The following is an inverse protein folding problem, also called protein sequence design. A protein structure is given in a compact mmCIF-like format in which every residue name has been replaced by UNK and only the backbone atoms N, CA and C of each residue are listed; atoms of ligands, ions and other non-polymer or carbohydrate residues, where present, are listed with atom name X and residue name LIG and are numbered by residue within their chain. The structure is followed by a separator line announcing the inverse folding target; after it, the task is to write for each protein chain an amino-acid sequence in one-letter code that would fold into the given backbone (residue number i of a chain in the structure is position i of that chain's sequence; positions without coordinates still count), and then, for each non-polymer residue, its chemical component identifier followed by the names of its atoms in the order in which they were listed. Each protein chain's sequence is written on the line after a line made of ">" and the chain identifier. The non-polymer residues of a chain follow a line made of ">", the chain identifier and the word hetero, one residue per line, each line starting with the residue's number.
data_IF_719865550863
#
_entry.id   IF_719865550863
#
_cell.length_a   1.000
_cell.length_b   1.000
_cell.length_c   1.000
_cell.angle_alpha   90.00
_cell.angle_beta   90.00
_cell.angle_gamma   90.00
#
_symmetry.space_group_name_H-M   'P 1'
#
loop_
_entity.id
_entity.type
_entity.pdbx_description
1 polymer ?
#
# COMPACT_ATOMS: atom_id res chain seq x y z
N UNK A 1 2.89 -29.62 48.81
CA UNK A 1 1.20 -29.15 48.67
C UNK A 1 1.32 -30.17 49.71
N UNK A 2 0.34 -30.27 50.23
CA UNK A 2 -0.59 -31.30 51.46
C UNK A 2 -0.50 -32.76 50.61
N UNK A 3 -1.00 -32.66 49.21
CA UNK A 3 -1.37 -33.37 48.96
C UNK A 3 -0.67 -34.51 47.99
N UNK A 4 0.52 -34.09 47.78
CA UNK A 4 1.64 -34.44 47.49
C UNK A 4 2.35 -35.31 48.72
N UNK A 5 2.45 -34.95 49.83
CA UNK A 5 2.95 -35.65 50.68
C UNK A 5 2.32 -37.26 51.54
N UNK A 6 0.81 -36.69 51.26
CA UNK A 6 -0.30 -38.08 51.22
C UNK A 6 -0.10 -39.39 50.39
N UNK A 7 0.34 -39.14 49.12
CA UNK A 7 0.69 -39.83 48.67
C UNK A 7 2.50 -40.70 48.97
N UNK A 8 3.08 -39.81 49.09
CA UNK A 8 4.29 -39.97 49.44
C UNK A 8 4.41 -41.35 50.84
N UNK A 9 3.08 -41.06 51.56
CA UNK A 9 2.73 -41.97 52.36
C UNK A 9 2.41 -43.53 52.27
N UNK A 10 1.85 -43.90 50.85
CA UNK A 10 1.10 -45.17 50.57
C UNK A 10 2.17 -46.01 50.94
N UNK A 11 3.84 -46.01 50.70
CA UNK A 11 4.62 -46.75 50.97
C UNK A 11 4.64 -47.56 52.66
N UNK A 12 3.93 -47.24 53.74
CA UNK A 12 3.23 -47.33 55.29
C UNK A 12 2.78 -48.19 55.11
N UNK A 13 1.51 -48.09 54.37
CA UNK A 13 0.19 -48.56 54.47
C UNK A 13 0.36 -50.65 54.16
N UNK A 14 -0.36 -50.98 54.72
CA UNK A 14 -0.95 -52.45 54.14
C UNK A 14 -1.06 -52.99 53.21
N UNK A 15 -0.31 -53.84 52.22
CA UNK A 15 -0.66 -54.35 51.03
C UNK A 15 -2.40 -54.31 50.35
N UNK A 16 -2.96 -54.80 51.43
CA UNK A 16 -4.49 -54.79 51.34
C UNK A 16 -5.38 -53.51 51.47
N UNK A 17 -4.94 -52.68 52.10
CA UNK A 17 -5.91 -51.25 52.43
C UNK A 17 -4.97 -50.32 50.90
N UNK A 18 -3.77 -50.53 50.26
CA UNK A 18 -3.37 -49.95 49.03
C UNK A 18 -4.67 -49.29 48.08
N UNK A 19 -5.32 -50.21 47.55
CA UNK A 19 -6.58 -50.03 46.57
C UNK A 19 -7.53 -49.58 47.00
N UNK A 20 -8.42 -49.62 47.92
CA UNK A 20 -9.20 -48.97 48.68
C UNK A 20 -8.63 -47.06 48.88
N UNK A 21 -7.47 -46.77 49.80
CA UNK A 21 -7.42 -45.58 49.81
C UNK A 21 -6.40 -44.69 48.60
N UNK A 22 -6.34 -45.52 47.21
CA UNK A 22 -5.89 -44.99 46.40
C UNK A 22 -7.02 -44.46 45.42
N UNK A 23 -8.45 -45.06 45.69
CA UNK A 23 -9.48 -44.96 45.38
C UNK A 23 -10.11 -43.63 45.45
N UNK A 24 -10.13 -43.61 47.24
CA UNK A 24 -10.81 -42.46 48.26
C UNK A 24 -9.97 -41.03 47.62
N UNK A 25 -8.45 -41.51 47.18
CA UNK A 25 -7.58 -39.89 46.84
C UNK A 25 -7.89 -40.05 45.43
N UNK A 26 -8.12 -40.88 44.37
CA UNK A 26 -8.40 -40.24 43.19
C UNK A 26 -10.27 -39.72 43.44
N UNK A 27 -11.07 -40.05 44.16
CA UNK A 27 -12.39 -39.75 44.18
C UNK A 27 -12.39 -38.29 44.92
N UNK A 28 -11.59 -38.12 45.67
CA UNK A 28 -11.87 -36.54 46.52
C UNK A 28 -10.64 -35.67 45.26
N UNK A 29 -9.77 -36.36 44.80
CA UNK A 29 -9.27 -35.73 43.63
C UNK A 29 -10.26 -35.14 42.47
N UNK A 30 -11.03 -35.88 42.08
CA UNK A 30 -12.29 -35.62 40.90
C UNK A 30 -13.11 -34.69 41.45
N UNK A 31 -13.57 -34.68 42.72
CA UNK A 31 -14.84 -33.68 43.15
C UNK A 31 -14.11 -32.28 43.64
N UNK A 32 -12.76 -32.32 43.71
CA UNK A 32 -11.75 -31.20 43.97
C UNK A 32 -11.38 -30.38 42.15
N UNK A 33 -11.34 -31.48 41.69
CA UNK A 33 -11.28 -30.51 40.12
C UNK A 33 -12.25 -30.18 39.62
N UNK A 34 -13.49 -30.97 39.92
CA UNK A 34 -14.88 -30.58 39.20
C UNK A 34 -15.54 -29.03 40.01
N UNK A 35 -15.34 -28.73 41.25
CA UNK A 35 -15.19 -27.91 41.92
C UNK A 35 -14.59 -26.72 41.66
N UNK A 36 -13.51 -26.90 41.30
CA UNK A 36 -12.17 -26.08 40.62
C UNK A 36 -12.82 -25.27 39.30
N UNK A 37 -13.16 -26.73 38.60
CA UNK A 37 -13.55 -26.28 37.18
C UNK A 37 -14.99 -25.77 36.80
N UNK A 38 -16.01 -25.59 38.05
CA UNK A 38 -17.11 -24.86 37.86
C UNK A 38 -16.81 -23.28 38.58
N UNK A 39 -16.17 -23.08 39.92
CA UNK A 39 -15.94 -21.94 40.17
C UNK A 39 -14.54 -21.18 39.03
N UNK A 40 -13.94 -21.69 38.67
CA UNK A 40 -12.77 -21.22 37.16
C UNK A 40 -14.14 -20.71 36.22
N UNK A 41 -15.08 -21.38 35.98
CA UNK A 41 -16.09 -20.96 34.97
C UNK A 41 -16.85 -19.96 35.72
N UNK A 42 -17.01 -19.84 36.40
CA UNK A 42 -18.28 -18.68 37.09
C UNK A 42 -16.87 -17.30 37.51
N UNK A 43 -15.89 -17.88 37.78
CA UNK A 43 -15.29 -16.77 37.67
C UNK A 43 -14.47 -15.85 36.44
N UNK A 44 -14.58 -16.84 35.28
CA UNK A 44 -14.51 -16.20 33.96
C UNK A 44 -15.84 -15.33 33.62
N UNK A 45 -16.86 -16.05 34.19
CA UNK A 45 -17.78 -15.43 33.00
C UNK A 45 -18.49 -13.96 34.63
N UNK A 46 -17.92 -13.72 35.24
CA UNK A 46 -18.32 -12.78 36.26
C UNK A 46 -17.37 -11.33 35.37
N UNK A 47 -16.05 -12.03 35.10
CA UNK A 47 -14.50 -11.09 34.67
C UNK A 47 -14.83 -10.38 33.34
N UNK A 48 -15.49 -11.46 32.61
CA UNK A 48 -16.05 -10.98 31.16
C UNK A 48 -17.36 -10.06 31.31
N UNK A 49 -18.04 -10.11 32.08
CA UNK A 49 -19.11 -9.60 32.43
C UNK A 49 -19.12 -7.72 32.93
N UNK A 50 -17.88 -7.68 33.74
CA UNK A 50 -17.02 -6.82 34.51
C UNK A 50 -16.32 -5.81 33.66
N UNK A 51 -15.99 -6.44 32.36
CA UNK A 51 -15.33 -6.22 31.05
C UNK A 51 -15.92 -5.75 30.51
N UNK A 52 -17.25 -6.35 30.06
CA UNK A 52 -18.22 -5.82 29.25
C UNK A 52 -18.77 -4.51 29.72
N UNK A 53 -19.00 -4.52 30.76
CA UNK A 53 -19.70 -3.03 31.51
C UNK A 53 -18.92 -2.09 31.45
N UNK A 54 -17.60 -2.24 31.67
CA UNK A 54 -16.60 -0.90 31.45
C UNK A 54 -16.10 -0.84 29.82
N UNK A 55 -16.21 -1.18 28.90
CA UNK A 55 -15.75 -1.75 27.55
C UNK A 55 -17.35 -1.22 26.95
N UNK A 56 -18.10 0.30 27.24
CA UNK A 56 -19.48 0.64 26.96
C UNK A 56 -18.86 0.98 25.48
N UNK A 57 -19.04 1.08 24.31
CA UNK A 57 -18.93 1.37 22.97
C UNK A 57 -20.30 2.15 22.18
N UNK A 58 -20.45 3.81 22.61
CA UNK A 58 -21.51 4.55 22.15
C UNK A 58 -21.57 4.25 21.19
N UNK A 59 -22.80 3.24 20.69
CA UNK A 59 -22.89 3.01 19.21
C UNK A 59 -23.18 4.62 18.51
N UNK A 60 -23.78 5.47 19.03
CA UNK A 60 -25.25 6.63 18.46
C UNK A 60 -23.93 7.47 17.60
N UNK A 61 -22.69 7.54 18.57
CA UNK A 61 -21.29 8.11 17.62
C UNK A 61 -21.32 7.87 16.13
N UNK A 62 -21.12 8.83 15.68
CA UNK A 62 -21.21 8.63 14.37
C UNK A 62 -19.43 7.76 14.17
N UNK A 63 -19.60 6.86 13.04
CA UNK A 63 -18.16 6.29 12.43
C UNK A 63 -17.17 7.18 12.36
N UNK A 64 -15.78 7.23 12.22
CA UNK A 64 -15.38 7.66 11.37
C UNK A 64 -15.37 7.79 9.79
N UNK A 65 -16.19 8.75 8.98
CA UNK A 65 -15.84 8.65 7.76
C UNK A 65 -15.09 9.15 6.63
N UNK A 66 -14.28 7.83 5.86
CA UNK A 66 -13.06 8.04 5.29
C UNK A 66 -13.22 9.08 4.44
N UNK A 67 -12.69 9.76 4.35
CA UNK A 67 -12.60 10.88 3.14
C UNK A 67 -12.47 10.34 1.48
N UNK A 68 -13.06 10.30 0.69
CA UNK A 68 -12.92 9.52 -0.01
C UNK A 68 -12.30 10.96 -1.01
N UNK A 69 -11.19 9.88 -1.48
CA UNK A 69 -10.12 10.64 -2.73
C UNK A 69 -10.63 11.14 -3.69
N UNK A 70 -9.96 12.52 -3.99
CA UNK A 70 -10.48 13.34 -5.00
C UNK A 70 -9.38 13.20 -6.47
N UNK A 71 -9.26 13.19 -7.31
CA UNK A 71 -8.79 13.62 -8.69
C UNK A 71 -7.88 14.56 -8.73
N UNK A 72 -6.93 14.74 -8.99
CA UNK A 72 -6.54 16.14 -9.04
C UNK A 72 -6.63 16.95 -10.51
N UNK A 73 -6.97 17.89 -10.48
CA UNK A 73 -7.61 19.09 -11.32
C UNK A 73 -6.99 19.09 -12.36
N UNK A 74 -5.61 18.90 -12.45
CA UNK A 74 -4.83 18.58 -13.74
C UNK A 74 -4.94 17.20 -14.54
N UNK A 75 -5.51 16.41 -13.53
CA UNK A 75 -5.88 15.12 -14.10
C UNK A 75 -7.65 14.44 -14.81
N UNK A 76 -8.09 15.69 -14.05
CA UNK A 76 -9.37 15.50 -14.83
C UNK A 76 -9.33 16.43 -16.17
N UNK A 77 -8.60 17.23 -16.02
CA UNK A 77 -8.48 17.97 -17.50
C UNK A 77 -7.91 17.13 -18.35
N UNK A 78 -6.52 16.59 -17.77
CA UNK A 78 -5.93 15.70 -18.97
C UNK A 78 -6.90 14.75 -19.43
N UNK A 79 -7.61 13.76 -19.04
CA UNK A 79 -8.74 12.97 -19.18
C UNK A 79 -9.54 13.56 -20.24
N UNK A 80 -10.26 15.24 -19.64
CA UNK A 80 -11.21 15.53 -20.28
C UNK A 80 -10.63 15.72 -21.82
N UNK A 81 -9.56 15.93 -22.11
CA UNK A 81 -8.54 16.35 -23.10
C UNK A 81 -8.36 14.91 -24.02
N UNK A 82 -8.05 14.04 -23.32
CA UNK A 82 -8.35 12.00 -23.77
C UNK A 82 -9.11 12.00 -24.58
N UNK A 83 -10.05 12.13 -24.36
CA UNK A 83 -11.66 11.83 -24.38
C UNK A 83 -12.15 12.77 -25.56
N UNK A 84 -12.03 13.74 -25.65
CA UNK A 84 -11.71 14.44 -27.35
C UNK A 84 -11.22 14.35 -28.36
N UNK A 85 -10.12 13.90 -27.86
CA UNK A 85 -9.23 12.97 -29.46
C UNK A 85 -9.40 12.03 -29.58
N UNK A 86 -9.80 10.94 -28.60
CA UNK A 86 -10.62 9.49 -28.83
C UNK A 86 -11.46 9.43 -29.58
N UNK A 87 -12.55 10.72 -28.95
CA UNK A 87 -13.92 10.63 -29.70
C UNK A 87 -13.40 11.23 -31.46
N UNK A 88 -12.56 11.44 -32.12
CA UNK A 88 -12.19 12.05 -32.96
C UNK A 88 -11.27 10.83 -33.85
N UNK A 89 -10.89 10.41 -32.99
CA UNK A 89 -10.31 8.33 -33.35
C UNK A 89 -8.65 8.82 -33.56
N UNK A 90 -8.18 9.43 -32.42
CA UNK A 90 -6.88 9.42 -32.27
C UNK A 90 -6.78 8.29 -31.32
N UNK A 91 -5.30 8.05 -31.04
CA UNK A 91 -4.84 7.15 -30.15
C UNK A 91 -3.48 7.55 -29.19
N UNK A 92 -4.05 7.59 -27.65
CA UNK A 92 -3.44 7.67 -26.59
C UNK A 92 -2.42 6.95 -26.61
N UNK A 93 -0.76 7.59 -26.59
CA UNK A 93 0.52 7.23 -26.68
C UNK A 93 1.12 7.67 -25.87
N UNK A 94 1.78 6.84 -25.01
CA UNK A 94 2.81 6.83 -23.80
C UNK A 94 3.94 6.81 -24.35
N UNK A 95 5.35 7.46 -23.71
CA UNK A 95 6.57 7.31 -24.14
C UNK A 95 7.60 7.57 -22.84
N UNK A 96 8.64 7.28 -22.88
CA UNK A 96 9.81 7.35 -21.99
C UNK A 96 10.05 8.94 -21.29
N UNK A 97 9.77 9.45 -20.07
CA UNK A 97 9.82 10.13 -19.52
C UNK A 97 11.87 10.79 -19.46
N UNK A 98 12.66 9.32 -19.37
CA UNK A 98 13.80 9.84 -19.53
C UNK A 98 14.46 9.01 -20.83
N UNK A 99 15.21 10.11 -21.42
CA UNK A 99 14.79 10.43 -23.56
C UNK A 99 16.44 10.33 -23.98
N UNK A 100 16.48 9.61 -25.10
CA UNK A 100 17.36 10.27 -25.89
C UNK A 100 17.73 11.67 -26.21
N UNK A 101 18.83 11.92 -26.57
CA UNK A 101 19.03 13.30 -27.37
C UNK A 101 18.53 13.63 -28.88
N UNK A 102 18.83 12.14 -29.43
CA UNK A 102 18.22 11.99 -30.73
C UNK A 102 16.65 11.73 -31.15
N UNK A 103 15.86 11.40 -29.81
CA UNK A 103 14.47 11.88 -30.46
C UNK A 103 14.07 13.00 -29.70
N UNK A 104 14.60 13.71 -28.20
CA UNK A 104 13.95 14.86 -27.73
C UNK A 104 14.88 15.93 -28.94
N UNK A 105 15.76 16.18 -29.37
CA UNK A 105 16.30 17.20 -30.21
C UNK A 105 16.48 16.65 -31.98
N UNK A 106 17.62 15.92 -32.20
CA UNK A 106 17.93 15.56 -33.62
C UNK A 106 16.82 15.49 -34.38
N UNK A 107 15.89 14.47 -34.24
CA UNK A 107 14.74 14.12 -34.97
C UNK A 107 13.82 14.94 -34.60
N UNK A 108 13.54 15.84 -34.19
CA UNK A 108 13.10 17.04 -34.31
C UNK A 108 13.13 18.26 -34.70
N UNK A 109 14.63 18.08 -35.80
CA UNK A 109 14.92 18.91 -36.37
C UNK A 109 15.64 20.40 -35.33
N UNK A 110 16.20 19.95 -34.20
CA UNK A 110 16.71 20.68 -33.18
C UNK A 110 18.03 20.30 -32.69
N UNK A 111 19.03 21.55 -33.70
CA UNK A 111 20.55 21.12 -34.00
C UNK A 111 21.33 21.42 -32.80
N UNK A 112 22.44 21.32 -32.70
CA UNK A 112 23.45 20.19 -31.08
C UNK A 112 23.89 22.10 -30.52
N UNK A 113 23.66 23.00 -31.44
CA UNK A 113 23.93 24.93 -31.53
C UNK A 113 22.81 25.59 -30.66
N UNK A 114 21.55 24.78 -30.56
CA UNK A 114 20.27 25.20 -30.72
C UNK A 114 19.89 25.59 -28.65
N UNK A 115 19.55 26.96 -28.24
CA UNK A 115 19.42 27.62 -26.75
C UNK A 115 19.05 26.41 -26.03
N UNK A 116 18.05 25.84 -26.72
CA UNK A 116 17.16 24.63 -26.01
C UNK A 116 17.78 23.46 -25.50
N UNK A 117 18.86 23.23 -25.82
CA UNK A 117 19.93 22.30 -25.68
C UNK A 117 20.92 22.97 -24.66
N UNK A 118 20.45 24.07 -23.77
CA UNK A 118 21.83 24.72 -22.63
C UNK A 118 21.31 23.41 -21.75
N UNK A 119 22.42 23.30 -21.12
CA UNK A 119 22.18 22.59 -19.75
C UNK A 119 21.58 23.51 -18.67
N UNK A 120 21.37 24.94 -18.91
CA UNK A 120 20.57 25.78 -18.09
C UNK A 120 18.89 25.30 -18.45
N UNK A 121 18.44 25.18 -19.79
CA UNK A 121 17.07 24.55 -20.15
C UNK A 121 16.44 23.32 -20.13
N UNK A 122 17.60 22.50 -19.94
CA UNK A 122 16.96 20.88 -20.36
C UNK A 122 18.31 20.70 -18.92
N UNK A 123 17.54 19.34 -18.13
CA UNK A 123 17.82 18.33 -17.50
C UNK A 123 18.67 17.50 -18.23
N UNK A 124 19.98 16.75 -18.41
CA UNK A 124 20.69 15.74 -18.65
C UNK A 124 21.93 14.89 -17.37
N UNK A 125 21.21 13.57 -17.72
CA UNK A 125 21.92 12.48 -17.18
C UNK A 125 22.97 12.10 -17.67
N UNK A 126 23.40 12.13 -19.02
CA UNK A 126 24.33 12.23 -19.54
C UNK A 126 23.85 13.21 -21.14
N UNK A 127 25.69 12.97 -21.40
CA UNK A 127 25.83 13.73 -22.83
C UNK A 127 24.37 13.00 -23.96
N UNK A 128 23.89 12.23 -23.64
CA UNK A 128 23.09 11.26 -24.81
C UNK A 128 21.78 11.03 -24.53
N UNK A 129 21.60 11.70 -22.85
CA UNK A 129 20.74 10.71 -22.60
C UNK A 129 20.08 12.05 -21.62
N UNK A 130 18.57 12.54 -21.59
CA UNK A 130 17.90 14.03 -20.92
C UNK A 130 16.82 13.44 -20.18
N UNK A 131 15.96 14.30 -19.46
CA UNK A 131 14.77 14.28 -19.18
C UNK A 131 13.87 15.36 -20.27
N UNK A 132 12.92 14.45 -20.86
CA UNK A 132 12.73 14.81 -22.09
C UNK A 132 11.57 16.60 -21.89
N UNK A 133 12.31 17.34 -22.81
CA UNK A 133 11.69 18.73 -22.37
C UNK A 133 10.46 18.88 -23.25
N UNK A 134 9.64 17.73 -23.68
CA UNK A 134 8.36 18.13 -24.76
C UNK A 134 8.18 16.45 -24.90
N UNK A 135 7.01 16.27 -25.44
CA UNK A 135 6.25 15.04 -25.81
C UNK A 135 6.56 14.44 -26.90
N UNK A 136 6.72 15.70 -27.73
CA UNK A 136 7.11 15.23 -29.39
C UNK A 136 8.24 14.12 -29.36
N UNK A 137 9.21 13.90 -28.93
CA UNK A 137 9.69 12.58 -29.14
C UNK A 137 9.33 11.09 -29.21
N UNK A 138 8.29 11.36 -28.47
CA UNK A 138 6.73 10.14 -28.91
C UNK A 138 6.43 9.98 -30.38
N UNK A 139 6.33 11.10 -31.17
CA UNK A 139 5.58 11.48 -32.54
C UNK A 139 7.10 10.40 -33.03
N UNK A 140 8.28 10.87 -32.62
CA UNK A 140 9.56 10.59 -33.64
C UNK A 140 9.14 9.31 -33.34
N UNK A 141 9.54 8.65 -32.43
CA UNK A 141 8.89 6.92 -32.18
C UNK A 141 7.92 6.01 -33.08
N UNK A 142 6.99 6.98 -33.08
CA UNK A 142 5.71 6.64 -33.63
C UNK A 142 6.32 6.29 -35.28
N UNK A 143 6.69 7.72 -35.86
CA UNK A 143 7.33 7.92 -37.28
C UNK A 143 8.07 7.41 -37.44
N UNK A 144 8.98 6.10 -36.86
CA UNK A 144 10.34 5.84 -36.91
C UNK A 144 9.34 4.21 -37.39
N UNK A 145 8.40 3.72 -36.77
CA UNK A 145 7.87 2.68 -37.10
C UNK A 145 7.34 2.36 -38.95
N UNK A 146 7.07 3.46 -39.29
CA UNK A 146 6.30 3.42 -40.50
C UNK A 146 5.30 3.34 -40.88
N UNK A 147 4.14 3.34 -39.98
CA UNK A 147 2.82 2.70 -39.56
C UNK A 147 2.31 3.98 -40.39
N UNK A 148 1.49 4.37 -41.33
CA UNK A 148 0.69 5.45 -41.74
C UNK A 148 -1.01 4.73 -41.86
N UNK A 149 -1.89 6.07 -41.89
CA UNK A 149 -1.78 7.05 -41.57
C UNK A 149 -1.91 7.41 -39.58
N UNK A 150 -1.04 8.08 -39.11
CA UNK A 150 -0.73 8.57 -37.81
C UNK A 150 -1.71 9.20 -37.38
N UNK A 151 -2.53 8.69 -35.93
CA UNK A 151 -3.15 9.69 -35.39
C UNK A 151 -3.18 9.36 -34.04
N UNK A 152 -2.10 10.18 -33.21
CA UNK A 152 -1.95 10.29 -32.13
C UNK A 152 -1.79 11.68 -31.05
N UNK A 153 -2.21 11.53 -29.66
CA UNK A 153 -1.85 12.50 -28.99
C UNK A 153 -0.64 11.54 -28.20
N UNK A 154 0.28 12.49 -27.18
CA UNK A 154 0.91 11.85 -26.45
C UNK A 154 1.19 12.79 -25.20
N UNK A 155 0.11 12.96 -24.23
CA UNK A 155 0.21 13.69 -23.45
C UNK A 155 1.17 12.99 -22.12
N UNK A 156 1.83 13.97 -21.69
CA UNK A 156 2.48 13.35 -20.67
C UNK A 156 3.30 14.42 -19.42
N UNK A 157 3.84 14.16 -18.94
CA UNK A 157 4.87 15.16 -18.17
C UNK A 157 6.54 14.95 -18.49
N UNK A 158 6.91 16.89 -18.51
CA UNK A 158 7.73 16.88 -19.36
C UNK A 158 8.31 17.84 -18.30
N UNK A 159 9.87 18.06 -18.31
CA UNK A 159 10.98 18.12 -17.23
C UNK A 159 11.93 19.77 -18.29
N UNK A 160 12.24 20.73 -17.46
CA UNK A 160 12.81 21.86 -17.48
C UNK A 160 13.35 22.55 -16.77
N UNK A 161 15.39 23.03 -17.09
CA UNK A 161 15.71 23.20 -15.67
C UNK A 161 15.62 24.35 -15.24
N UNK A 162 14.15 25.31 -15.21
CA UNK A 162 14.01 26.60 -15.22
C UNK A 162 14.37 26.79 -13.88
N UNK A 163 14.32 28.16 -13.50
CA UNK A 163 14.36 28.72 -12.08
C UNK A 163 12.96 28.18 -11.83
N UNK A 164 12.66 28.03 -10.32
CA UNK A 164 11.35 27.83 -9.59
C UNK A 164 10.98 29.07 -9.10
N UNK A 165 9.75 29.64 -9.75
CA UNK A 165 8.66 30.78 -9.34
C UNK A 165 7.27 30.28 -9.33
N UNK A 166 6.78 31.70 -8.91
CA UNK A 166 5.06 31.30 -9.10
C UNK A 166 4.65 30.63 -10.32
N UNK A 167 5.31 31.03 -11.43
CA UNK A 167 4.51 30.51 -12.88
C UNK A 167 5.26 29.00 -12.94
N UNK A 168 6.57 29.48 -12.58
CA UNK A 168 7.54 27.91 -13.56
C UNK A 168 7.73 27.34 -12.50
N UNK A 169 7.47 25.88 -13.12
CA UNK A 169 7.85 24.13 -12.06
C UNK A 169 8.72 23.99 -13.07
N UNK A 170 9.78 22.91 -12.31
CA UNK A 170 10.76 22.42 -13.54
C UNK A 170 9.63 21.03 -14.39
N UNK A 171 8.83 20.45 -13.45
CA UNK A 171 7.81 19.69 -13.90
C UNK A 171 6.25 20.10 -14.02
N UNK A 172 6.22 19.86 -15.18
CA UNK A 172 4.88 20.23 -15.61
C UNK A 172 3.85 19.10 -16.98
N UNK A 173 2.89 18.97 -17.42
CA UNK A 173 2.31 18.18 -18.14
C UNK A 173 2.08 19.09 -19.47
N UNK A 174 2.13 18.41 -20.57
CA UNK A 174 1.99 18.74 -22.37
C UNK A 174 0.68 17.67 -22.73
#
# INVERSE_FOLDING_TARGET
>A
SKKTKKLKGMKEIAKEERPIDGQMVNDTRAVIEEALEKEMTLLKKKVREEKMKREVIDVTLPGKTHEKGHRHPNQIALEDLERVFIGMGYEVVEGPEVEYDKYNFEMLNIPANHPAKDEQDTFYINKDIVLRTQTSPVQARIMETGQMPIRMIAPGRVFRSDEVDATHSPSFHQ
#
